data_IF_684185991396
#
_entry.id   IF_684185991396
#
_cell.length_a   1.000
_cell.length_b   1.000
_cell.length_c   1.000
_cell.angle_alpha   90.00
_cell.angle_beta   90.00
_cell.angle_gamma   90.00
#
_symmetry.space_group_name_H-M   'P 1'
#
loop_
_entity.id
_entity.type
_entity.pdbx_description
1 polymer ?
#
# COMPACT_ATOMS: atom_id res chain seq x y z
N UNK A 1 -8.03 8.36 -22.36
CA UNK A 1 -6.98 8.07 -21.39
C UNK A 1 -7.35 8.58 -20.41
N UNK A 2 -8.16 8.16 -19.09
CA UNK A 2 -7.57 8.04 -17.83
C UNK A 2 -6.14 8.21 -17.80
N UNK A 3 -5.64 9.44 -16.45
CA UNK A 3 -4.33 9.74 -16.40
C UNK A 3 -4.27 9.66 -14.80
N UNK A 4 -3.72 9.58 -14.07
CA UNK A 4 -3.88 9.53 -12.28
C UNK A 4 -3.03 10.85 -12.61
N UNK A 5 -3.95 11.79 -11.19
CA UNK A 5 -3.60 13.02 -11.59
C UNK A 5 -3.15 13.31 -10.15
N UNK A 6 -2.05 14.02 -9.81
CA UNK A 6 -1.79 14.88 -8.13
C UNK A 6 -0.66 13.33 -7.84
N UNK A 7 -0.17 12.98 -8.44
CA UNK A 7 0.99 11.78 -8.54
C UNK A 7 2.35 12.65 -7.51
N UNK A 8 2.16 11.73 -6.00
CA UNK A 8 3.23 12.43 -5.15
C UNK A 8 4.04 11.20 -4.97
N UNK A 9 5.03 11.22 -4.54
CA UNK A 9 6.56 10.34 -3.83
C UNK A 9 6.20 10.86 -2.88
N UNK A 10 6.07 9.88 -2.01
CA UNK A 10 6.10 9.70 -0.31
C UNK A 10 5.76 11.02 0.47
N UNK A 11 4.22 11.14 -0.34
CA UNK A 11 3.62 12.62 0.53
C UNK A 11 2.99 11.81 2.48
N UNK A 12 3.37 13.02 2.96
CA UNK A 12 3.01 12.99 4.37
C UNK A 12 1.32 13.00 4.92
N UNK A 13 1.51 12.21 5.76
CA UNK A 13 0.00 11.90 6.24
C UNK A 13 -0.12 13.47 6.77
N UNK A 14 -1.75 13.13 7.29
CA UNK A 14 -2.31 14.42 8.03
C UNK A 14 -1.59 13.73 9.91
N UNK A 15 -1.74 14.63 10.25
CA UNK A 15 -1.78 14.75 12.13
C UNK A 15 -3.05 13.69 12.43
N UNK A 16 -2.65 12.86 13.35
CA UNK A 16 -4.43 12.06 14.13
C UNK A 16 -4.48 12.98 15.12
N UNK A 17 -5.46 13.27 15.38
CA UNK A 17 -6.36 14.32 15.83
C UNK A 17 -7.55 14.14 16.63
N UNK A 18 -7.49 12.81 17.03
CA UNK A 18 -8.68 11.86 17.60
C UNK A 18 -9.08 10.90 16.91
N UNK A 19 -8.86 10.31 15.68
CA UNK A 19 -9.03 8.95 15.40
C UNK A 19 -8.89 7.98 16.05
N UNK A 20 -9.72 7.04 15.85
CA UNK A 20 -9.32 5.70 16.71
C UNK A 20 -8.23 4.83 15.73
N UNK A 21 -7.01 4.76 16.20
CA UNK A 21 -6.37 4.03 15.38
C UNK A 21 -5.90 2.58 16.01
N UNK A 22 -5.37 1.47 15.20
CA UNK A 22 -4.59 0.36 15.94
C UNK A 22 -3.33 0.55 16.66
N UNK A 23 -3.22 -0.09 17.60
CA UNK A 23 -1.60 -0.04 18.19
C UNK A 23 -0.63 -0.50 17.11
N UNK A 24 -0.54 -1.15 16.33
CA UNK A 24 0.19 -1.47 15.26
C UNK A 24 0.61 -0.08 13.75
N UNK A 25 -0.81 0.79 14.10
CA UNK A 25 -0.72 1.75 13.03
C UNK A 25 0.43 2.69 13.03
N UNK A 26 1.10 3.24 12.13
CA UNK A 26 1.87 4.35 11.96
C UNK A 26 1.15 5.62 13.06
N UNK A 27 1.54 5.76 13.90
CA UNK A 27 1.12 7.06 14.57
C UNK A 27 2.06 8.18 14.72
N UNK A 28 3.63 7.73 14.55
CA UNK A 28 3.83 9.30 14.76
C UNK A 28 4.06 10.31 13.68
N UNK A 29 4.57 11.86 14.42
CA UNK A 29 5.05 12.79 13.41
C UNK A 29 5.32 12.95 12.27
N UNK A 30 5.58 13.09 11.43
CA UNK A 30 5.82 12.68 9.90
C UNK A 30 5.60 11.26 8.97
N UNK A 31 4.87 10.57 9.43
CA UNK A 31 4.87 9.48 8.92
C UNK A 31 3.99 9.83 7.24
N UNK A 32 4.47 8.48 6.50
CA UNK A 32 4.57 8.50 5.22
C UNK A 32 4.03 7.47 4.51
N UNK A 33 2.99 7.66 3.39
CA UNK A 33 3.37 6.90 2.24
C UNK A 33 4.25 6.82 1.20
N UNK A 34 4.26 5.68 0.70
CA UNK A 34 5.53 5.77 -0.29
C UNK A 34 4.83 6.45 -1.23
N UNK A 35 4.05 6.09 -2.05
CA UNK A 35 3.17 7.08 -3.39
C UNK A 35 1.87 7.40 -3.07
N UNK A 36 1.22 8.18 -3.28
CA UNK A 36 -0.08 8.69 -3.65
C UNK A 36 -0.53 9.16 -5.16
N UNK A 37 -1.80 8.55 -5.24
CA UNK A 37 -2.27 9.29 -6.71
C UNK A 37 -3.73 9.33 -6.62
N UNK A 38 -3.94 10.68 -7.52
CA UNK A 38 -5.54 10.62 -7.73
C UNK A 38 -6.48 9.83 -9.07
N UNK A 39 -7.43 9.57 -8.71
CA UNK A 39 -7.76 9.07 -9.81
C UNK A 39 -7.78 7.45 -10.03
N UNK A 40 -6.87 7.11 -9.58
CA UNK A 40 -6.24 5.08 -9.68
C UNK A 40 -7.34 4.40 -9.92
N UNK A 41 -8.49 4.30 -8.93
CA UNK A 41 -9.61 3.47 -9.59
C UNK A 41 -10.24 3.45 -10.04
N UNK A 42 -10.58 4.95 -11.07
CA UNK A 42 -11.15 5.31 -11.71
C UNK A 42 -12.74 6.14 -11.77
N UNK A 43 -13.36 5.42 -10.18
CA UNK A 43 -14.50 5.41 -9.39
C UNK A 43 -14.77 6.30 -8.32
N UNK A 44 -13.94 6.86 -7.93
CA UNK A 44 -13.67 8.33 -7.00
C UNK A 44 -12.84 8.84 -6.93
N UNK A 45 -13.30 10.15 -6.47
CA UNK A 45 -11.70 10.94 -5.80
C UNK A 45 -10.83 10.85 -4.74
N UNK A 46 -11.67 9.74 -4.80
CA UNK A 46 -10.83 9.03 -3.21
C UNK A 46 -9.08 8.97 -4.26
N UNK A 47 -8.53 9.58 -2.94
CA UNK A 47 -6.61 9.34 -3.19
C UNK A 47 -6.38 7.98 -3.14
N UNK A 48 -5.49 7.10 -3.67
CA UNK A 48 -4.60 6.14 -3.32
C UNK A 48 -3.69 6.06 -3.10
N UNK A 49 -3.53 5.55 -2.13
CA UNK A 49 -1.80 5.24 -0.98
C UNK A 49 -1.30 3.97 -1.69
N UNK A 50 -0.29 3.86 -1.77
CA UNK A 50 0.93 3.12 -1.73
C UNK A 50 1.63 2.80 -0.94
N UNK A 51 2.52 1.83 -0.13
CA UNK A 51 3.32 1.70 0.15
C UNK A 51 4.23 0.36 -0.38
N UNK A 52 5.27 0.63 -0.83
CA UNK A 52 6.50 -0.43 -1.09
C UNK A 52 7.84 -1.63 -0.18
N UNK A 53 7.24 -2.93 -0.53
CA UNK A 53 7.93 -3.93 -0.02
C UNK A 53 8.43 -4.32 -0.95
N UNK A 54 10.21 -4.41 -0.70
CA UNK A 54 10.84 -5.61 -1.25
C UNK A 54 11.15 -6.80 -0.45
N UNK A 55 10.79 -8.17 -0.85
CA UNK A 55 10.80 -9.80 0.31
C UNK A 55 11.86 -10.35 -0.55
N UNK A 56 12.91 -10.88 -0.03
CA UNK A 56 13.80 -11.86 -0.33
C UNK A 56 13.20 -13.12 0.35
N UNK A 57 12.47 -13.59 -0.33
CA UNK A 57 11.89 -15.07 0.14
C UNK A 57 12.09 -16.70 0.95
N UNK A 58 14.17 -16.14 0.64
CA UNK A 58 14.60 -17.40 1.28
C UNK A 58 15.32 -16.42 2.58
N UNK A 59 14.75 -15.75 2.94
CA UNK A 59 15.37 -14.89 4.32
C UNK A 59 15.26 -16.17 5.36
N UNK A 60 15.67 -16.08 6.52
CA UNK A 60 15.56 -17.09 7.51
C UNK A 60 14.20 -16.69 8.55
N UNK A 61 13.93 -15.14 8.17
CA UNK A 61 12.92 -14.65 8.62
C UNK A 61 11.23 -15.97 8.40
N UNK A 62 11.75 -16.12 7.14
CA UNK A 62 10.80 -16.61 6.17
C UNK A 62 10.75 -18.13 6.37
N UNK A 63 11.98 -18.76 6.54
CA UNK A 63 12.19 -20.38 6.90
C UNK A 63 10.65 -21.02 6.90
N UNK A 64 10.77 -22.01 6.32
CA UNK A 64 9.41 -23.16 6.39
C UNK A 64 8.37 -22.19 5.89
N UNK A 65 8.08 -21.37 5.23
CA UNK A 65 7.33 -20.78 4.39
C UNK A 65 6.99 -20.81 3.14
N UNK A 66 6.28 -20.88 2.09
CA UNK A 66 6.19 -21.21 0.84
C UNK A 66 5.72 -19.38 0.54
N UNK A 67 6.37 -19.19 -0.86
CA UNK A 67 6.15 -18.13 -0.99
C UNK A 67 4.53 -16.90 -1.05
N UNK A 68 3.54 -17.99 -1.25
CA UNK A 68 2.21 -16.92 -1.38
C UNK A 68 2.10 -16.83 0.30
N UNK A 69 2.36 -17.48 1.17
CA UNK A 69 2.58 -17.69 2.69
C UNK A 69 3.44 -16.22 3.20
N UNK A 70 4.49 -16.32 2.39
CA UNK A 70 5.24 -14.91 2.50
C UNK A 70 4.97 -13.57 2.10
N UNK A 71 4.29 -13.72 0.73
CA UNK A 71 3.72 -12.35 0.58
C UNK A 71 1.98 -12.20 1.39
N UNK A 72 1.45 -12.71 1.91
CA UNK A 72 0.26 -12.87 2.66
C UNK A 72 0.75 -11.85 3.83
N UNK A 73 1.84 -12.50 4.54
CA UNK A 73 2.29 -11.77 5.87
C UNK A 73 2.95 -10.74 5.56
N UNK A 74 3.39 -10.52 4.72
CA UNK A 74 3.90 -9.00 4.34
C UNK A 74 2.92 -7.54 4.07
N UNK A 75 1.75 -8.25 2.87
CA UNK A 75 0.42 -7.63 2.90
C UNK A 75 -0.12 -7.54 4.10
N UNK A 76 -0.13 -8.10 4.83
CA UNK A 76 -1.14 -7.73 6.32
C UNK A 76 0.26 -7.59 7.10
N UNK A 77 0.90 -7.38 7.18
CA UNK A 77 1.85 -6.13 8.11
C UNK A 77 1.77 -5.27 7.62
N UNK A 78 2.12 -4.64 6.06
CA UNK A 78 2.10 -3.58 5.93
C UNK A 78 0.32 -2.80 5.74
N UNK A 79 -0.86 -3.35 5.30
CA UNK A 79 -2.02 -3.50 6.00
C UNK A 79 -2.38 -3.10 7.65
N UNK A 80 -1.90 -3.70 8.42
CA UNK A 80 -1.81 -3.29 9.45
C UNK A 80 -1.37 -2.22 10.40
N UNK A 81 -0.53 -1.55 9.24
CA UNK A 81 0.43 -0.89 9.63
C UNK A 81 -0.20 0.97 9.17
N UNK A 82 -0.73 0.37 8.24
CA UNK A 82 -1.36 1.83 6.94
C UNK A 82 -2.62 1.97 7.11
N UNK A 83 -3.27 0.48 6.74
CA UNK A 83 -4.68 0.79 6.45
C UNK A 83 -5.67 1.78 7.21
N UNK A 84 -5.86 1.60 8.52
CA UNK A 84 -6.56 2.30 9.17
C UNK A 84 -6.22 3.62 9.34
N UNK A 85 -5.11 4.37 9.32
CA UNK A 85 -4.97 5.74 9.09
C UNK A 85 -5.04 6.59 7.90
N UNK A 86 -4.84 5.78 6.82
CA UNK A 86 -4.76 6.01 5.63
C UNK A 86 -7.07 6.42 5.21
N UNK A 87 -7.51 5.19 6.03
CA UNK A 87 -8.71 5.16 5.81
C UNK A 87 -9.96 6.45 6.80
N UNK A 88 -9.23 6.39 8.20
CA UNK A 88 -10.27 7.22 8.82
C UNK A 88 -9.05 8.43 8.55
N UNK A 89 -7.83 9.20 8.09
CA UNK A 89 -7.34 10.16 8.60
C UNK A 89 -7.54 10.83 6.94
N UNK A 90 -6.76 10.16 6.20
CA UNK A 90 -6.69 10.94 4.94
C UNK A 90 -8.27 10.41 3.99
N UNK A 91 -8.92 10.16 4.83
CA UNK A 91 -9.99 9.16 3.46
C UNK A 91 -9.51 8.71 2.54
N UNK A 92 -8.62 8.23 2.37
CA UNK A 92 -8.30 7.22 1.41
C UNK A 92 -8.48 6.08 1.40
N UNK A 93 -7.71 5.39 -0.19
CA UNK A 93 -7.81 4.05 0.07
C UNK A 93 -6.02 3.24 -0.06
N UNK A 94 -5.86 2.03 0.70
CA UNK A 94 -4.59 1.36 0.84
C UNK A 94 -4.43 0.37 -0.07
N UNK A 95 -3.11 -0.11 -0.49
CA UNK A 95 -3.10 -1.00 -1.05
C UNK A 95 -1.31 -1.39 -1.39
N UNK A 96 -0.70 -2.13 -0.33
CA UNK A 96 0.32 -2.74 -0.34
C UNK A 96 0.94 -3.13 -1.55
N UNK A 97 2.32 -2.92 -2.04
CA UNK A 97 2.89 -3.41 -3.56
C UNK A 97 3.83 -4.04 -2.64
N UNK A 98 3.91 -5.50 -2.89
CA UNK A 98 5.08 -6.37 -2.45
C UNK A 98 5.75 -7.01 -3.51
N UNK A 99 6.70 -7.10 -3.87
CA UNK A 99 7.71 -7.52 -4.79
C UNK A 99 8.62 -8.77 -4.11
N UNK A 100 8.92 -9.55 -4.40
CA UNK A 100 9.72 -10.58 -4.61
C UNK A 100 11.13 -10.27 -4.82
N UNK A 101 13.10 -10.31 -4.78
CA UNK A 101 13.75 -10.10 -4.92
C UNK A 101 14.08 -11.19 -6.02
N UNK A 102 13.13 -12.12 -6.72
CA UNK A 102 13.02 -12.95 -7.65
C UNK A 102 12.41 -12.37 -8.80
N UNK A 103 11.78 -11.42 -8.61
CA UNK A 103 10.99 -10.72 -10.01
C UNK A 103 9.34 -10.98 -9.91
N UNK A 104 9.15 -11.53 -8.55
CA UNK A 104 7.70 -12.12 -8.16
C UNK A 104 6.82 -10.92 -7.50
N UNK A 105 5.54 -10.80 -7.77
CA UNK A 105 4.23 -10.20 -7.16
C UNK A 105 3.48 -10.83 -6.45
N UNK A 106 3.05 -10.16 -5.54
CA UNK A 106 2.26 -10.64 -4.20
C UNK A 106 0.85 -10.32 -5.35
N UNK A 107 0.04 -11.14 -4.80
CA UNK A 107 -1.76 -11.26 -5.09
C UNK A 107 -2.18 -10.14 -5.45
N UNK A 108 -2.26 -8.79 -4.26
CA UNK A 108 -2.47 -7.64 -4.09
C UNK A 108 -2.02 -6.80 -5.60
N UNK A 109 -0.66 -7.38 -5.84
CA UNK A 109 -0.16 -6.46 -6.93
C UNK A 109 -1.19 -6.33 -7.60
N UNK A 110 -1.83 -7.26 -8.32
CA UNK A 110 -1.97 -7.94 -9.83
C UNK A 110 -3.36 -7.25 -9.79
N UNK A 111 -4.12 -6.87 -8.79
CA UNK A 111 -5.34 -6.15 -8.43
C UNK A 111 -4.84 -4.58 -9.29
N UNK A 112 -3.88 -4.09 -8.58
CA UNK A 112 -3.06 -2.85 -8.76
C UNK A 112 -2.52 -2.58 -10.20
N UNK A 113 -2.15 -3.75 -10.90
CA UNK A 113 -1.67 -3.34 -12.02
C UNK A 113 -2.86 -3.84 -12.95
N UNK A 114 -3.96 -4.49 -12.56
CA UNK A 114 -4.98 -4.23 -13.60
C UNK A 114 -5.60 -2.54 -13.46
N UNK A 115 -5.36 -2.41 -12.65
CA UNK A 115 -6.18 -1.10 -12.62
C UNK A 115 -5.01 -0.09 -13.31
N UNK A 116 -4.21 -0.18 -13.34
CA UNK A 116 -3.27 0.41 -14.05
C UNK A 116 -3.48 0.61 -15.71
N UNK A 117 -3.57 -0.75 -16.21
CA UNK A 117 -3.79 -1.32 -17.52
C UNK A 117 -5.40 -0.48 -17.81
N UNK A 118 -6.64 -0.84 -16.82
CA UNK A 118 -7.22 -0.01 -17.65
C UNK A 118 -7.51 1.22 -17.78
N UNK A 119 -6.37 2.15 -16.87
CA UNK A 119 -6.47 3.67 -16.97
C UNK A 119 -5.33 4.06 -18.41
N UNK A 120 -4.64 3.30 -18.52
CA UNK A 120 -3.93 3.85 -19.76
C UNK A 120 -3.87 2.92 -20.75
N UNK A 121 -5.32 2.32 -21.69
CA UNK A 121 -5.19 1.77 -22.38
C UNK A 121 -6.57 2.58 -23.10
#
# INVERSE_FOLDING_TARGET
>A
MAVCSNVSREPALQPISGESITVSTVDGDGARADVAADGFWGTSHQRAFFDVAVVNPFSDSYKGLDLPAVYRKVEARKKRKYDVRIREVEHGCFSPLVFSTNGGLAPINNSVCKGYKEINI
#
